data_IF_726417265533
#
_entry.id   IF_726417265533
#
_cell.length_a   1.000
_cell.length_b   1.000
_cell.length_c   1.000
_cell.angle_alpha   90.00
_cell.angle_beta   90.00
_cell.angle_gamma   90.00
#
_symmetry.space_group_name_H-M   'P 1'
#
loop_
_entity.id
_entity.type
_entity.pdbx_description
1 polymer ?
#
# COMPACT_ATOMS: atom_id res chain seq x y z
N UNK A 1 -4.88 26.00 7.16
CA UNK A 1 -4.94 25.43 5.60
C UNK A 1 -5.57 24.07 6.83
N UNK A 2 -6.86 23.07 5.92
CA UNK A 2 -6.70 22.25 6.50
C UNK A 2 -6.00 20.94 6.18
N UNK A 3 -5.30 20.05 7.38
CA UNK A 3 -4.70 19.03 7.05
C UNK A 3 -5.26 18.41 5.72
N UNK A 4 -4.14 18.05 4.77
CA UNK A 4 -4.20 17.44 3.19
C UNK A 4 -3.41 16.14 3.24
N UNK A 5 -3.65 14.76 3.21
CA UNK A 5 -3.22 13.64 3.18
C UNK A 5 -2.71 13.76 1.56
N UNK A 6 -1.38 13.99 1.56
CA UNK A 6 -0.11 13.54 0.36
C UNK A 6 0.47 12.61 -0.05
N UNK A 7 0.88 11.61 1.43
CA UNK A 7 2.03 11.03 0.88
C UNK A 7 1.39 9.66 2.15
N UNK A 8 1.19 8.69 1.97
CA UNK A 8 1.06 7.41 3.02
C UNK A 8 1.68 6.34 2.89
N UNK A 9 2.13 5.67 4.00
CA UNK A 9 3.02 4.33 3.89
C UNK A 9 2.01 3.94 5.06
N UNK A 10 1.87 2.07 4.05
CA UNK A 10 1.16 1.55 5.07
C UNK A 10 2.12 0.49 4.92
N UNK A 11 3.10 0.17 6.08
CA UNK A 11 3.54 -1.04 6.18
C UNK A 11 2.71 -2.38 7.02
N UNK A 12 3.56 -3.54 6.90
CA UNK A 12 2.87 -4.54 7.94
C UNK A 12 1.29 -5.54 7.60
N UNK A 13 1.22 -5.06 5.87
CA UNK A 13 -0.50 -5.37 5.25
C UNK A 13 -0.20 -7.10 5.18
N UNK A 14 -1.34 -7.33 5.74
CA UNK A 14 -1.54 -8.99 5.95
C UNK A 14 -2.61 -9.12 4.51
N UNK A 15 -3.62 -8.36 3.90
CA UNK A 15 -4.44 -8.14 2.96
C UNK A 15 -5.51 -8.65 3.35
N UNK A 16 -6.12 -8.16 4.43
CA UNK A 16 -7.36 -8.70 5.12
C UNK A 16 -8.34 -7.45 4.64
N UNK A 17 -9.91 -7.67 4.34
CA UNK A 17 -10.70 -6.95 4.05
C UNK A 17 -10.27 -5.51 4.54
N UNK A 18 -10.34 -5.65 5.90
CA UNK A 18 -10.10 -4.18 6.90
C UNK A 18 -9.31 -3.32 6.31
N UNK A 19 -7.86 -3.79 6.00
CA UNK A 19 -6.98 -3.35 5.46
C UNK A 19 -7.12 -2.77 3.92
N UNK A 20 -8.05 -3.63 3.08
CA UNK A 20 -7.96 -3.40 2.00
C UNK A 20 -9.17 -2.10 1.90
N UNK A 21 -10.67 -2.11 2.78
CA UNK A 21 -11.71 -0.95 2.83
C UNK A 21 -10.90 0.44 3.66
N UNK A 22 -9.49 0.22 4.59
CA UNK A 22 -8.75 1.30 4.84
C UNK A 22 -8.43 2.23 3.49
N UNK A 23 -7.40 0.73 2.67
CA UNK A 23 -6.58 1.74 1.60
C UNK A 23 -7.89 2.26 1.03
N UNK A 24 -9.31 1.30 0.30
CA UNK A 24 -9.89 2.48 -0.39
C UNK A 24 -10.28 3.38 0.43
N UNK A 25 -10.39 3.47 1.52
CA UNK A 25 -10.72 4.93 2.11
C UNK A 25 -10.09 6.08 1.89
N UNK A 26 -9.02 5.92 1.76
CA UNK A 26 -8.10 6.69 1.62
C UNK A 26 -8.22 7.05 0.54
N UNK A 27 -7.76 6.46 -0.64
CA UNK A 27 -7.63 6.68 -2.39
C UNK A 27 -9.06 6.98 -2.77
N UNK A 28 -10.47 7.42 -1.89
CA UNK A 28 -11.58 7.50 -2.40
C UNK A 28 -11.66 9.09 -1.24
N UNK A 29 -11.70 9.70 -0.22
CA UNK A 29 -11.27 10.73 0.52
C UNK A 29 -9.92 11.24 0.72
N UNK A 30 -9.07 11.42 0.02
CA UNK A 30 -7.74 12.09 0.08
C UNK A 30 -7.56 12.38 -1.57
N UNK A 31 -8.11 13.60 -1.84
CA UNK A 31 -8.34 14.60 -3.17
C UNK A 31 -6.93 15.03 -3.78
N UNK A 32 -5.71 14.82 -2.66
CA UNK A 32 -4.39 15.71 -2.49
C UNK A 32 -3.16 14.58 -2.86
N UNK A 33 -4.07 13.01 -2.87
CA UNK A 33 -2.42 11.94 -2.65
C UNK A 33 -2.77 11.87 -3.67
N UNK A 34 -0.88 11.68 -3.39
CA UNK A 34 0.26 12.04 -4.62
C UNK A 34 1.16 10.77 -4.65
N UNK A 35 0.98 9.87 -3.28
CA UNK A 35 1.92 9.07 -3.34
C UNK A 35 1.22 8.13 -2.41
N UNK A 36 1.05 6.64 -2.35
CA UNK A 36 0.65 6.09 -1.37
C UNK A 36 2.05 4.91 -1.60
N UNK A 37 2.33 4.22 -0.77
CA UNK A 37 3.66 2.83 -0.85
C UNK A 37 2.77 2.09 0.18
N UNK A 38 3.04 0.52 0.03
CA UNK A 38 2.62 -0.30 0.30
C UNK A 38 3.11 -1.52 0.68
N UNK A 39 3.73 -1.88 2.16
CA UNK A 39 4.24 -3.03 2.23
C UNK A 39 3.79 -4.15 3.03
N UNK A 40 4.00 -4.98 1.97
CA UNK A 40 3.25 -6.62 2.85
C UNK A 40 3.69 -7.25 3.21
N UNK A 41 3.28 -7.75 4.70
CA UNK A 41 4.22 -8.82 5.16
C UNK A 41 4.45 -9.89 4.31
N UNK A 42 4.02 -10.30 3.43
CA UNK A 42 4.13 -11.25 2.58
C UNK A 42 4.14 -11.00 1.00
N UNK A 43 5.16 -11.58 0.23
CA UNK A 43 5.49 -10.63 -1.10
C UNK A 43 4.19 -11.02 -1.73
N UNK A 44 2.96 -11.33 -1.67
CA UNK A 44 2.37 -11.39 -2.59
C UNK A 44 0.28 -11.81 -2.15
N UNK A 45 -0.37 -11.16 -2.07
CA UNK A 45 -2.08 -11.25 -1.39
C UNK A 45 -2.35 -10.30 -3.21
N UNK A 46 -3.03 -11.53 -3.89
CA UNK A 46 -3.46 -11.44 -5.23
C UNK A 46 -4.66 -10.47 -5.01
N UNK A 47 -5.83 -10.34 -4.28
CA UNK A 47 -6.67 -9.60 -3.47
C UNK A 47 -6.37 -8.77 -3.65
N UNK A 48 -5.28 -8.11 -2.86
CA UNK A 48 -4.62 -6.76 -2.41
C UNK A 48 -4.42 -6.21 -3.98
N UNK A 49 -3.72 -6.63 -4.80
CA UNK A 49 -3.35 -6.18 -6.18
C UNK A 49 -4.79 -5.86 -7.10
N UNK A 50 -5.73 -7.09 -6.39
CA UNK A 50 -6.68 -6.90 -7.62
C UNK A 50 -8.23 -5.82 -7.29
N UNK A 51 -7.58 -5.29 -5.56
CA UNK A 51 -8.42 -4.68 -5.29
C UNK A 51 -8.36 -3.02 -5.63
N UNK A 52 -6.59 -3.01 -5.67
CA UNK A 52 -6.18 -1.62 -5.54
C UNK A 52 -6.20 -1.48 -7.04
N UNK A 53 -5.98 -2.33 -8.14
CA UNK A 53 -6.24 -1.59 -9.65
C UNK A 53 -7.90 -0.81 -10.32
N UNK A 54 -8.91 -1.61 -9.19
CA UNK A 54 -10.44 -1.72 -9.36
C UNK A 54 -10.74 -0.21 -8.59
N UNK A 55 -10.06 0.24 -7.41
CA UNK A 55 -10.38 1.16 -6.49
C UNK A 55 -10.44 2.61 -7.57
N UNK A 56 -11.19 3.50 -7.44
CA UNK A 56 -11.52 4.19 -7.62
C UNK A 56 -10.99 5.45 -6.75
N UNK A 57 -10.20 6.71 -7.15
CA UNK A 57 -9.23 7.80 -6.68
C UNK A 57 -9.68 8.78 -6.63
N UNK A 58 -9.84 9.81 -5.90
CA UNK A 58 -10.19 11.34 -5.65
C UNK A 58 -9.22 11.54 -6.01
N UNK A 59 -8.14 11.48 -6.16
CA UNK A 59 -6.85 12.27 -6.80
C UNK A 59 -7.07 11.48 -7.94
N UNK A 60 -6.53 11.79 -9.16
CA UNK A 60 -5.80 11.88 -10.15
C UNK A 60 -4.41 11.50 -10.61
N UNK A 61 -3.50 12.20 -9.80
CA UNK A 61 -2.22 11.94 -9.82
C UNK A 61 -1.66 11.13 -8.80
N UNK A 62 -2.74 10.59 -7.86
CA UNK A 62 -2.28 9.45 -6.86
C UNK A 62 -1.39 8.47 -7.32
N UNK A 63 -0.11 7.84 -7.12
CA UNK A 63 0.40 6.33 -7.32
C UNK A 63 0.56 5.88 -6.16
N UNK A 64 0.00 4.41 -6.49
CA UNK A 64 0.26 3.20 -5.58
C UNK A 64 1.18 2.36 -5.29
N UNK A 65 2.11 2.31 -4.79
CA UNK A 65 3.30 1.62 -5.19
C UNK A 65 3.77 0.33 -3.80
N UNK A 66 3.52 -0.81 -4.84
CA UNK A 66 4.06 -1.86 -4.16
C UNK A 66 5.60 -2.08 -4.01
N UNK A 67 6.19 -1.83 -2.43
CA UNK A 67 7.27 -2.11 -1.90
C UNK A 67 7.72 -3.52 -1.63
N UNK A 68 8.08 -4.49 -2.39
CA UNK A 68 8.25 -5.85 -1.98
C UNK A 68 9.61 -6.07 -0.97
N UNK A 69 8.64 -6.46 0.68
CA UNK A 69 9.55 -6.78 1.48
C UNK A 69 10.58 -8.24 1.56
N UNK A 70 10.15 -9.04 0.28
CA UNK A 70 11.04 -9.65 0.18
C UNK A 70 12.68 -9.65 -0.21
N UNK A 71 12.86 -8.14 -0.56
CA UNK A 71 14.39 -7.61 -0.67
C UNK A 71 15.22 -7.54 0.59
N UNK A 72 14.76 -7.89 1.75
CA UNK A 72 15.07 -7.52 2.81
C UNK A 72 15.65 -9.23 3.49
N UNK A 73 16.04 -10.19 2.86
CA UNK A 73 16.44 -11.36 3.39
C UNK A 73 17.57 -12.16 2.72
N UNK A 74 18.62 -11.02 2.46
CA UNK A 74 19.86 -11.57 2.28
C UNK A 74 20.88 -11.82 3.29
N UNK A 75 20.45 -11.55 4.42
CA UNK A 75 21.72 -11.96 5.75
C UNK A 75 21.17 -12.84 7.10
N UNK A 76 20.39 -13.95 6.27
CA UNK A 76 20.93 -15.57 6.96
C UNK A 76 21.71 -16.35 5.94
N UNK A 77 22.89 -15.60 5.58
CA UNK A 77 24.26 -16.98 5.52
C UNK A 77 24.53 -17.52 6.77
N UNK A 78 23.81 -18.24 6.77
CA UNK A 78 24.48 -19.39 8.58
C UNK A 78 25.83 -19.93 7.73
N UNK A 79 26.68 -19.43 8.02
CA UNK A 79 28.27 -20.47 7.98
C UNK A 79 28.17 -21.02 9.07
N UNK A 80 27.90 -22.75 8.53
CA UNK A 80 28.14 -24.02 9.68
C UNK A 80 29.45 -23.84 9.57
#
# INVERSE_FOLDING_TARGET
MPIQVRHVAIDGIFGTDLELDFIKFLLLYSPMLEKMTLKPVESFTPELVRGLIRFKRASGEAEVIWEDSSLHNDYLVIDN
#
